data_IF_196949676541
#
_entry.id   IF_196949676541
#
_cell.length_a   1.000
_cell.length_b   1.000
_cell.length_c   1.000
_cell.angle_alpha   90.00
_cell.angle_beta   90.00
_cell.angle_gamma   90.00
#
_symmetry.space_group_name_H-M   'P 1'
#
loop_
_entity.id
_entity.type
_entity.pdbx_description
1 polymer ?
#
# COMPACT_ATOMS: atom_id res chain seq x y z
N UNK A 1 -11.95 -30.33 -10.34
CA UNK A 1 -12.38 -29.93 -9.48
C UNK A 1 -12.07 -28.03 -9.73
N UNK A 2 -13.86 -27.53 -8.65
CA UNK A 2 -14.28 -26.15 -9.57
C UNK A 2 -13.42 -24.83 -9.53
N UNK A 3 -12.93 -24.39 -10.98
CA UNK A 3 -12.09 -23.66 -10.54
C UNK A 3 -12.83 -22.37 -10.43
N UNK A 4 -14.28 -21.81 -10.71
CA UNK A 4 -15.63 -20.89 -10.66
C UNK A 4 -15.61 -20.20 -9.42
N UNK A 5 -14.48 -20.47 -8.21
CA UNK A 5 -14.53 -19.82 -6.57
C UNK A 5 -13.71 -19.16 -6.38
N UNK A 6 -13.06 -18.55 -7.47
CA UNK A 6 -11.53 -17.78 -6.94
C UNK A 6 -11.33 -16.51 -7.31
N UNK A 7 -12.66 -15.92 -8.56
CA UNK A 7 -12.37 -14.91 -9.49
C UNK A 7 -13.78 -13.80 -8.96
N UNK A 8 -14.47 -14.42 -8.28
CA UNK A 8 -15.63 -13.41 -7.68
C UNK A 8 -15.60 -12.45 -5.88
N UNK A 9 -14.44 -12.79 -5.28
CA UNK A 9 -14.30 -12.18 -4.22
C UNK A 9 -13.35 -11.14 -3.92
N UNK A 10 -12.69 -11.39 -4.99
CA UNK A 10 -11.02 -10.38 -4.78
C UNK A 10 -11.22 -8.93 -4.52
N UNK A 11 -12.75 -8.32 -5.24
CA UNK A 11 -13.06 -6.93 -4.98
C UNK A 11 -13.50 -6.58 -3.55
N UNK A 12 -13.86 -7.52 -2.48
CA UNK A 12 -14.05 -7.41 -1.49
C UNK A 12 -13.34 -8.20 -0.79
N UNK A 13 -12.01 -8.89 -0.62
CA UNK A 13 -11.67 -9.37 0.21
C UNK A 13 -9.63 -9.03 0.77
N UNK A 14 -9.72 -7.77 -0.30
CA UNK A 14 -8.18 -7.33 0.02
C UNK A 14 -8.29 -6.42 0.79
N UNK A 15 -9.80 -6.04 1.79
CA UNK A 15 -9.64 -5.43 2.92
C UNK A 15 -10.79 -6.01 3.73
N UNK A 16 -10.85 -7.05 3.90
CA UNK A 16 -12.13 -7.64 5.12
C UNK A 16 -11.51 -8.83 5.39
N UNK A 17 -10.84 -9.55 6.00
CA UNK A 17 -10.12 -10.72 6.98
C UNK A 17 -10.27 -10.60 8.25
N UNK A 18 -10.99 -9.02 8.77
CA UNK A 18 -10.37 -8.34 10.28
C UNK A 18 -11.63 -9.72 10.94
N UNK A 19 -12.52 -9.63 10.95
CA UNK A 19 -13.56 -10.43 11.57
C UNK A 19 -13.65 -12.01 11.49
N UNK A 20 -12.62 -12.53 11.10
CA UNK A 20 -12.49 -14.15 10.97
C UNK A 20 -11.49 -14.63 11.60
N UNK A 21 -10.38 -13.04 12.39
CA UNK A 21 -8.85 -13.57 13.23
C UNK A 21 -9.46 -13.46 14.54
N UNK A 22 -9.84 -12.92 14.84
CA UNK A 22 -9.61 -12.48 16.38
C UNK A 22 -9.72 -13.42 16.78
N UNK A 23 -8.71 -14.39 18.24
CA UNK A 23 -8.96 -14.89 19.10
C UNK A 23 -9.00 -13.91 20.15
N UNK A 24 -8.85 -12.98 20.50
CA UNK A 24 -9.15 -11.92 21.48
C UNK A 24 -9.51 -10.65 20.77
N UNK A 25 -11.03 -10.68 20.79
CA UNK A 25 -11.68 -9.41 20.65
C UNK A 25 -11.86 -8.38 21.40
N UNK A 26 -11.17 -7.19 21.33
CA UNK A 26 -11.47 -6.21 21.71
C UNK A 26 -13.06 -5.19 21.74
N UNK A 27 -13.98 -5.63 21.90
CA UNK A 27 -15.48 -5.52 21.03
C UNK A 27 -16.76 -4.95 22.40
N UNK A 28 -17.57 -4.37 21.50
CA UNK A 28 -18.85 -4.20 22.36
C UNK A 28 -19.51 -5.20 22.82
N UNK A 29 -18.84 -6.47 22.97
CA UNK A 29 -19.96 -7.48 23.51
C UNK A 29 -19.25 -7.87 24.84
N UNK A 30 -20.62 -8.59 25.60
CA UNK A 30 -19.97 -9.15 26.91
C UNK A 30 -18.25 -9.58 27.26
N UNK A 31 -17.58 -8.98 28.25
CA UNK A 31 -16.19 -9.78 28.23
C UNK A 31 -16.17 -11.16 28.82
N UNK A 32 -15.64 -12.16 27.99
CA UNK A 32 -16.38 -13.85 27.93
C UNK A 32 -14.69 -14.28 27.91
N UNK A 33 -14.79 -15.65 28.67
CA UNK A 33 -13.04 -16.31 28.30
C UNK A 33 -11.90 -15.07 28.81
N UNK A 34 -12.42 -14.30 29.42
CA UNK A 34 -10.99 -13.40 29.63
C UNK A 34 -11.06 -13.37 31.05
N UNK A 35 -9.98 -13.53 32.07
CA UNK A 35 -9.00 -13.33 33.37
C UNK A 35 -8.56 -11.96 33.48
N UNK A 36 -9.20 -11.21 34.03
CA UNK A 36 -8.85 -9.83 34.46
C UNK A 36 -8.20 -9.59 36.04
N UNK A 37 -7.04 -9.57 35.96
CA UNK A 37 -6.53 -9.23 37.52
C UNK A 37 -5.09 -8.17 37.88
N UNK A 38 -6.06 -7.23 38.38
CA UNK A 38 -4.60 -6.39 38.92
C UNK A 38 -3.68 -5.77 37.89
N UNK A 39 -4.62 -5.68 36.87
CA UNK A 39 -4.22 -4.39 35.22
C UNK A 39 -3.87 -5.68 34.21
N UNK A 40 -3.35 -6.74 34.71
CA UNK A 40 -3.65 -7.98 33.53
C UNK A 40 -5.07 -8.61 32.80
N UNK A 41 -5.46 -8.97 31.97
CA UNK A 41 -6.43 -9.53 31.33
C UNK A 41 -5.50 -10.71 30.30
N UNK A 42 -6.20 -11.97 30.23
CA UNK A 42 -5.04 -13.17 30.10
C UNK A 42 -6.42 -13.85 28.89
N UNK A 43 -6.40 -14.29 27.96
CA UNK A 43 -7.76 -14.89 27.16
C UNK A 43 -7.91 -16.51 27.64
N UNK A 44 -8.52 -17.06 28.55
CA UNK A 44 -8.73 -18.59 28.71
C UNK A 44 -9.10 -19.10 27.89
N UNK A 45 -9.61 -19.00 26.75
CA UNK A 45 -10.42 -19.67 25.54
C UNK A 45 -9.54 -19.54 24.29
N UNK A 46 -9.67 -20.08 22.93
CA UNK A 46 -9.17 -19.62 21.59
C UNK A 46 -10.19 -18.34 21.59
N UNK A 47 -11.29 -18.13 21.85
CA UNK A 47 -12.40 -17.24 21.45
C UNK A 47 -12.80 -16.43 22.43
N UNK A 48 -11.84 -15.59 23.01
CA UNK A 48 -12.25 -13.98 24.20
C UNK A 48 -12.63 -12.89 23.47
N UNK A 49 -13.69 -12.71 24.37
CA UNK A 49 -13.80 -11.37 24.12
C UNK A 49 -13.62 -10.46 25.68
N UNK A 50 -12.68 -9.12 25.56
CA UNK A 50 -12.65 -8.24 26.10
C UNK A 50 -13.57 -7.08 25.85
N UNK A 51 -14.85 -6.68 26.61
CA UNK A 51 -15.80 -5.59 26.55
C UNK A 51 -14.69 -4.21 26.40
N UNK A 52 -14.55 -3.27 25.35
CA UNK A 52 -14.04 -2.37 25.34
C UNK A 52 -14.19 -1.34 26.51
N UNK A 53 -15.37 -1.07 27.19
CA UNK A 53 -15.76 -0.59 28.39
C UNK A 53 -15.28 -0.65 29.78
N UNK A 54 -15.34 -2.00 29.73
CA UNK A 54 -14.34 -2.72 30.74
C UNK A 54 -12.86 -2.35 30.53
N UNK A 55 -12.44 -2.29 29.14
CA UNK A 55 -10.95 -1.91 29.22
C UNK A 55 -10.86 -0.67 29.89
N UNK A 56 -11.37 0.45 29.45
CA UNK A 56 -11.51 1.52 29.40
C UNK A 56 -11.43 2.22 30.61
N UNK A 57 -12.23 1.20 31.22
CA UNK A 57 -12.56 1.47 33.16
C UNK A 57 -11.16 1.38 33.20
N UNK A 58 -10.44 0.07 32.97
CA UNK A 58 -9.07 -0.68 33.92
C UNK A 58 -8.34 0.68 33.48
N UNK A 59 -8.18 0.67 32.04
CA UNK A 59 -7.18 1.53 31.96
C UNK A 59 -7.37 3.50 32.64
N UNK A 60 -8.53 3.40 33.22
CA UNK A 60 -8.76 4.92 34.13
C UNK A 60 -8.30 4.87 35.46
N UNK A 61 -7.63 3.28 35.79
CA UNK A 61 -7.30 2.77 36.84
C UNK A 61 -5.52 2.77 36.90
N UNK A 62 -5.33 2.40 36.24
CA UNK A 62 -3.65 2.08 35.65
C UNK A 62 -3.52 1.25 34.95
N UNK A 63 -1.93 0.93 34.38
CA UNK A 63 -1.85 0.17 33.35
C UNK A 63 -2.16 -0.77 32.78
N UNK A 64 -3.05 -1.33 31.64
CA UNK A 64 -3.77 -2.69 31.33
C UNK A 64 -2.58 -3.21 30.18
N UNK A 65 -2.18 -4.72 30.52
CA UNK A 65 -2.05 -5.77 29.75
C UNK A 65 -3.22 -6.68 29.33
N UNK A 66 -3.31 -6.81 27.95
CA UNK A 66 -4.42 -7.30 26.77
C UNK A 66 -3.38 -8.46 26.32
N UNK A 67 -3.06 -10.03 27.18
CA UNK A 67 -2.54 -10.65 26.59
C UNK A 67 -3.50 -12.34 26.07
N UNK A 68 -2.80 -12.47 24.82
CA UNK A 68 -3.32 -13.91 24.09
C UNK A 68 -3.50 -15.36 25.04
N UNK A 69 -2.22 -15.04 26.31
CA UNK A 69 -1.66 -16.53 26.48
C UNK A 69 -1.29 -17.54 26.03
N UNK A 70 -1.64 -18.49 26.12
CA UNK A 70 -1.37 -19.60 25.40
C UNK A 70 -2.45 -20.56 24.78
N UNK A 71 -3.83 -19.61 24.96
CA UNK A 71 -4.51 -20.71 24.06
C UNK A 71 -5.11 -19.56 22.95
N UNK A 72 -5.32 -17.94 22.88
CA UNK A 72 -5.42 -17.28 21.66
C UNK A 72 -3.72 -17.16 21.36
N UNK A 73 -3.86 -16.86 19.53
CA UNK A 73 -3.12 -15.86 18.94
C UNK A 73 -2.79 -14.89 18.65
N UNK A 74 -4.34 -13.56 18.49
CA UNK A 74 -4.25 -12.43 17.68
C UNK A 74 -5.08 -11.77 18.93
N UNK A 75 -4.71 -10.63 18.70
CA UNK A 75 -5.83 -9.83 19.14
C UNK A 75 -6.01 -8.45 18.09
N UNK A 76 -7.72 -8.35 18.01
CA UNK A 76 -7.93 -7.70 17.13
C UNK A 76 -8.87 -6.58 18.29
N UNK A 77 -8.22 -4.79 17.76
CA UNK A 77 -9.70 -4.12 18.41
C UNK A 77 -10.72 -3.33 17.39
N UNK A 78 -12.18 -4.10 17.83
CA UNK A 78 -13.18 -4.06 16.75
C UNK A 78 -13.67 -3.32 17.28
N UNK A 79 -13.33 -2.18 18.22
CA UNK A 79 -14.17 -0.80 18.77
C UNK A 79 -13.46 0.22 18.74
N UNK A 80 -13.44 1.79 18.65
CA UNK A 80 -13.32 2.58 19.22
C UNK A 80 -12.62 2.59 20.42
N UNK A 81 -11.67 2.94 20.69
CA UNK A 81 -11.36 2.80 22.19
C UNK A 81 -10.68 4.30 22.84
N UNK A 82 -10.99 4.94 23.71
CA UNK A 82 -10.19 6.15 24.14
C UNK A 82 -9.66 6.74 25.54
N UNK A 83 -8.67 6.29 25.97
CA UNK A 83 -8.82 7.08 27.67
C UNK A 83 -7.84 7.94 27.30
N UNK A 84 -7.63 8.98 28.73
CA UNK A 84 -6.85 10.30 28.95
C UNK A 84 -6.40 10.34 29.97
N UNK A 85 -5.63 9.74 30.76
CA UNK A 85 -4.78 9.26 32.38
C UNK A 85 -3.64 8.71 31.53
N UNK A 86 -2.15 8.80 32.73
CA UNK A 86 -1.05 8.30 32.14
C UNK A 86 -1.06 7.55 31.97
N UNK A 87 -1.75 6.13 31.86
CA UNK A 87 -1.98 4.79 32.17
C UNK A 87 -1.72 4.20 31.00
N UNK A 88 -0.32 3.19 30.48
CA UNK A 88 -0.16 2.41 29.54
C UNK A 88 -1.05 1.21 29.06
N UNK A 89 -1.54 1.18 27.77
CA UNK A 89 -2.01 -0.01 27.18
C UNK A 89 -0.54 -0.95 26.57
N UNK A 90 -0.89 -2.20 27.37
CA UNK A 90 0.18 -3.39 26.36
C UNK A 90 -0.92 -4.37 25.36
N UNK A 91 -0.99 -4.28 24.06
CA UNK A 91 -1.31 -5.02 23.84
C UNK A 91 -0.06 -6.53 23.15
N UNK A 92 -0.34 -7.43 23.70
CA UNK A 92 0.88 -8.41 24.15
C UNK A 92 0.00 -10.11 23.00
N UNK A 93 0.34 -10.05 21.93
CA UNK A 93 -0.19 -11.10 21.09
C UNK A 93 0.97 -12.22 20.92
N UNK A 94 0.28 -13.81 20.62
CA UNK A 94 1.24 -14.45 19.94
C UNK A 94 1.69 -14.25 18.83
N UNK A 95 0.92 -13.50 18.27
CA UNK A 95 0.91 -13.90 16.61
C UNK A 95 0.87 -12.28 16.33
N UNK A 96 -0.65 -11.95 15.98
CA UNK A 96 -1.14 -10.43 15.76
C UNK A 96 -1.46 -9.90 16.27
N UNK A 97 -1.53 -8.30 16.01
CA UNK A 97 -2.09 -6.97 16.72
C UNK A 97 -3.07 -6.63 15.73
N UNK A 98 -4.36 -6.25 15.47
CA UNK A 98 -5.17 -5.62 14.49
C UNK A 98 -5.77 -4.13 15.12
N UNK A 99 -5.94 -3.41 14.38
CA UNK A 99 -6.53 -2.03 14.94
C UNK A 99 -7.65 -1.99 13.93
N UNK A 100 -8.65 -2.29 14.08
CA UNK A 100 -9.65 -2.51 12.96
C UNK A 100 -10.32 -0.68 13.00
N UNK A 101 -10.81 -0.21 14.49
CA UNK A 101 -11.12 0.95 14.48
C UNK A 101 -10.08 1.81 15.70
N UNK A 102 -10.31 3.79 15.63
CA UNK A 102 -9.70 4.09 16.14
C UNK A 102 -9.60 3.99 17.71
N UNK A 103 -8.08 3.60 17.83
CA UNK A 103 -7.25 3.55 19.01
C UNK A 103 -6.86 5.65 19.26
N UNK A 104 -7.54 5.85 20.61
CA UNK A 104 -6.84 7.05 20.83
C UNK A 104 -6.25 7.21 22.39
N UNK A 105 -4.60 7.68 22.97
CA UNK A 105 -4.29 7.88 24.07
C UNK A 105 -4.25 9.09 24.06
N UNK A 106 -5.42 10.31 24.69
CA UNK A 106 -6.29 11.45 24.68
C UNK A 106 -5.74 12.26 25.54
N UNK A 107 -4.22 11.49 26.29
CA UNK A 107 -3.78 12.35 27.51
C UNK A 107 -2.41 11.80 27.37
N UNK A 108 -1.44 12.17 28.87
CA UNK A 108 -0.38 11.41 28.96
C UNK A 108 0.05 9.82 28.98
N UNK A 109 -0.91 9.11 28.56
CA UNK A 109 -0.81 7.63 28.63
C UNK A 109 0.60 7.40 27.00
N UNK A 110 0.31 5.74 27.42
CA UNK A 110 0.77 4.90 26.33
C UNK A 110 0.54 3.72 25.88
N UNK A 111 1.27 3.65 24.57
CA UNK A 111 1.12 2.51 24.23
C UNK A 111 2.18 1.39 24.23
N UNK A 112 2.22 0.41 24.15
CA UNK A 112 2.68 -0.72 23.73
C UNK A 112 1.90 -2.10 23.00
N UNK A 113 3.08 -2.64 21.70
CA UNK A 113 2.13 -3.40 21.04
C UNK A 113 3.59 -4.07 20.94
N UNK A 114 3.11 -5.65 21.43
CA UNK A 114 4.02 -6.95 21.07
C UNK A 114 3.42 -7.79 20.01
N UNK A 115 3.80 -8.05 18.85
CA UNK A 115 3.58 -9.51 18.08
C UNK A 115 4.29 -10.33 18.18
N UNK A 116 4.10 -11.54 17.44
CA UNK A 116 5.17 -12.85 17.59
C UNK A 116 5.35 -13.17 19.06
N UNK A 117 4.89 -12.87 20.13
CA UNK A 117 4.96 -12.94 21.30
C UNK A 117 4.75 -14.65 21.98
N UNK A 118 5.61 -15.52 20.98
CA UNK A 118 5.44 -17.11 21.49
C UNK A 118 6.66 -17.29 22.25
N UNK A 119 6.38 -18.06 22.93
CA UNK A 119 7.43 -18.90 24.26
C UNK A 119 8.69 -19.44 23.51
N UNK A 120 9.51 -17.76 22.25
CA UNK A 120 10.47 -18.83 21.87
C UNK A 120 11.97 -18.11 22.22
N UNK A 121 12.00 -17.45 23.71
CA UNK A 121 12.64 -16.69 24.43
C UNK A 121 13.35 -15.45 23.89
N UNK A 122 12.20 -14.32 23.37
CA UNK A 122 12.27 -13.68 22.51
C UNK A 122 13.01 -13.27 21.42
N UNK A 123 12.58 -14.40 20.19
CA UNK A 123 12.97 -14.06 19.28
C UNK A 123 11.88 -14.13 18.25
N UNK A 124 11.25 -12.95 17.08
CA UNK A 124 9.95 -12.68 16.54
C UNK A 124 10.27 -13.62 15.07
N UNK A 125 8.91 -14.55 15.36
CA UNK A 125 8.97 -15.78 14.23
C UNK A 125 9.41 -14.47 13.13
N UNK A 126 10.28 -15.43 12.47
CA UNK A 126 10.67 -15.00 10.87
C UNK A 126 10.25 -16.15 10.05
N UNK A 127 9.30 -15.53 8.87
CA UNK A 127 8.95 -16.36 7.71
C UNK A 127 7.34 -16.25 7.72
N UNK A 128 6.93 -16.98 6.90
CA UNK A 128 5.19 -17.75 6.45
C UNK A 128 4.41 -17.84 7.62
N UNK A 129 4.45 -17.73 8.68
CA UNK A 129 3.85 -17.77 9.65
C UNK A 129 4.11 -16.69 11.31
N UNK A 130 4.92 -15.60 10.68
CA UNK A 130 5.35 -14.49 11.50
C UNK A 130 3.73 -13.79 11.25
N UNK A 131 3.43 -13.38 12.88
CA UNK A 131 2.36 -12.26 12.71
C UNK A 131 2.61 -10.80 12.31
N UNK A 132 1.50 -9.93 12.46
CA UNK A 132 2.51 -8.53 12.30
C UNK A 132 1.16 -7.85 13.16
N UNK A 133 2.01 -6.31 13.38
CA UNK A 133 1.13 -5.30 13.59
C UNK A 133 0.55 -4.76 12.23
N UNK A 134 -1.17 -4.21 12.65
CA UNK A 134 -1.62 -4.16 11.35
C UNK A 134 -2.83 -3.34 11.99
N UNK A 135 -2.81 -1.58 11.32
CA UNK A 135 -3.67 -0.68 11.14
C UNK A 135 -4.70 -1.11 9.69
N UNK A 136 -6.01 -1.71 10.23
CA UNK A 136 -7.08 -1.41 8.85
C UNK A 136 -7.18 -0.21 8.08
N UNK A 137 -6.22 -0.27 6.85
CA UNK A 137 -6.26 0.64 6.06
C UNK A 137 -7.44 1.75 6.36
N UNK A 138 -7.51 2.95 5.75
CA UNK A 138 -8.53 4.08 5.79
C UNK A 138 -9.62 3.77 7.04
N UNK A 139 -9.78 2.77 7.85
CA UNK A 139 -10.26 2.35 9.04
C UNK A 139 -9.82 2.40 10.31
N UNK A 140 -8.81 2.18 10.52
CA UNK A 140 -8.30 2.07 11.73
C UNK A 140 -7.51 3.29 12.12
N UNK A 141 -7.06 3.90 12.94
CA UNK A 141 -5.74 4.62 13.23
C UNK A 141 -5.48 4.61 14.71
N UNK A 142 -4.17 4.87 15.28
CA UNK A 142 -3.44 4.61 16.62
C UNK A 142 -3.32 6.28 16.40
N UNK A 143 -3.28 7.35 17.62
CA UNK A 143 -3.93 8.57 17.63
C UNK A 143 -3.18 9.37 19.03
N UNK A 144 -2.30 9.96 18.85
CA UNK A 144 -1.62 10.54 20.39
C UNK A 144 -1.85 11.69 20.91
N UNK A 145 -2.00 12.22 21.95
CA UNK A 145 -2.34 13.60 22.41
C UNK A 145 -1.16 14.39 22.20
N UNK A 146 -0.08 13.84 22.43
CA UNK A 146 1.26 14.67 22.24
C UNK A 146 2.60 14.10 21.89
N UNK A 147 3.50 14.85 21.13
CA UNK A 147 4.18 13.84 20.63
C UNK A 147 5.70 13.50 21.52
N UNK A 148 5.23 13.59 22.74
CA UNK A 148 6.32 13.09 23.51
C UNK A 148 5.97 11.93 24.35
N UNK A 149 4.50 11.67 24.10
CA UNK A 149 3.43 10.30 24.13
C UNK A 149 4.80 9.09 24.15
N UNK A 150 4.68 7.90 24.62
CA UNK A 150 5.38 6.51 24.22
C UNK A 150 4.78 5.75 23.39
N UNK A 151 5.35 5.29 22.10
CA UNK A 151 5.30 4.30 21.29
C UNK A 151 6.61 3.09 21.48
N UNK A 152 5.90 1.78 22.19
CA UNK A 152 6.75 1.26 21.70
C UNK A 152 6.13 -0.09 20.86
N UNK A 153 6.20 -0.46 20.00
CA UNK A 153 6.28 -1.30 19.18
C UNK A 153 7.11 -2.59 18.80
N UNK A 154 7.52 -4.20 19.34
CA UNK A 154 8.28 -4.71 18.89
C UNK A 154 9.16 -4.27 19.86
N UNK A 155 8.95 -4.00 21.20
CA UNK A 155 10.52 -3.63 21.45
C UNK A 155 11.22 -2.47 21.11
N UNK A 156 11.09 -2.10 20.01
CA UNK A 156 11.31 -0.71 19.62
C UNK A 156 10.45 0.21 19.80
N UNK A 157 11.04 1.67 20.80
CA UNK A 157 10.66 2.95 20.22
C UNK A 157 10.59 4.18 19.49
N UNK A 158 9.41 4.47 19.45
CA UNK A 158 9.05 5.58 17.91
C UNK A 158 8.91 6.81 18.72
N UNK A 159 9.48 7.46 17.73
CA UNK A 159 9.91 9.01 17.86
C UNK A 159 7.96 9.60 17.01
N UNK A 160 7.17 10.30 17.91
CA UNK A 160 6.12 10.10 17.46
C UNK A 160 6.20 11.72 16.74
N UNK A 161 5.56 12.10 15.53
CA UNK A 161 5.83 13.37 14.84
C UNK A 161 4.30 13.56 14.35
N UNK A 162 4.06 15.04 14.17
CA UNK A 162 2.54 15.58 14.19
C UNK A 162 2.50 16.32 12.42
N UNK A 163 4.09 16.79 12.24
CA UNK A 163 3.97 16.84 10.81
C UNK A 163 5.24 16.95 10.06
N UNK A 164 4.93 17.06 9.07
CA UNK A 164 6.14 16.40 7.37
C UNK A 164 7.92 17.20 8.16
N UNK A 165 7.32 18.47 8.76
CA UNK A 165 9.24 19.09 8.87
C UNK A 165 9.52 19.05 9.92
N UNK A 166 8.92 18.39 10.81
CA UNK A 166 9.57 17.76 12.43
C UNK A 166 9.97 16.16 11.86
N UNK A 167 9.16 15.75 10.71
CA UNK A 167 9.90 14.23 10.65
C UNK A 167 11.11 14.40 9.68
N UNK A 168 11.06 15.53 8.41
CA UNK A 168 12.20 15.69 8.12
C UNK A 168 13.59 16.19 8.31
N UNK A 169 13.03 16.69 9.21
CA UNK A 169 14.10 17.13 10.25
C UNK A 169 14.89 15.52 10.82
N UNK A 170 13.93 15.51 11.73
CA UNK A 170 14.49 14.04 12.75
C UNK A 170 14.90 12.88 11.45
N UNK A 171 14.59 12.14 10.34
CA UNK A 171 15.02 11.80 9.43
C UNK A 171 16.39 12.35 9.54
N UNK A 172 16.32 13.66 8.70
CA UNK A 172 17.71 13.93 8.25
C UNK A 172 19.17 13.52 9.57
N UNK A 173 18.76 13.69 10.64
CA UNK A 173 19.57 13.69 12.06
C UNK A 173 19.59 11.74 12.42
N UNK A 174 18.38 11.13 12.49
CA UNK A 174 18.70 9.70 11.96
C UNK A 174 17.71 9.09 11.07
N UNK A 175 18.69 8.55 9.68
CA UNK A 175 17.78 8.18 8.57
C UNK A 175 17.50 6.52 9.02
N UNK A 176 18.07 5.96 9.66
CA UNK A 176 17.59 4.34 10.41
C UNK A 176 16.90 4.12 11.52
N UNK A 177 16.49 5.62 11.80
CA UNK A 177 15.22 5.84 13.74
C UNK A 177 14.38 5.25 12.99
N UNK A 178 13.20 4.90 14.18
CA UNK A 178 12.08 4.58 14.02
C UNK A 178 10.78 6.04 14.19
N UNK A 179 10.20 6.14 13.25
CA UNK A 179 8.98 7.41 13.37
C UNK A 179 7.88 7.35 13.22
N UNK A 180 6.77 7.90 13.77
CA UNK A 180 5.26 7.28 13.55
C UNK A 180 4.60 8.87 13.48
N UNK A 181 3.81 8.74 12.17
CA UNK A 181 2.61 9.89 12.35
C UNK A 181 1.79 9.66 13.40
N UNK A 182 2.24 10.65 14.53
CA UNK A 182 0.60 10.44 15.34
C UNK A 182 -0.53 11.23 16.07
N UNK A 183 -1.12 11.48 14.46
CA UNK A 183 -2.31 11.90 14.14
C UNK A 183 -2.74 12.01 12.72
N UNK A 184 -3.64 12.43 11.85
CA UNK A 184 -3.60 12.85 10.88
C UNK A 184 -3.41 14.53 10.49
N UNK A 185 -2.57 14.17 9.43
CA UNK A 185 -1.84 15.63 9.29
C UNK A 185 -2.68 16.40 7.95
N UNK A 186 -2.67 17.86 8.11
CA UNK A 186 -3.35 18.39 6.78
C UNK A 186 -1.85 19.40 6.39
N UNK A 187 -1.60 19.48 5.35
CA UNK A 187 -0.35 20.13 4.79
C UNK A 187 -1.26 21.48 3.99
N UNK A 188 -2.13 21.60 4.25
CA UNK A 188 -2.53 22.62 3.35
C UNK A 188 -2.09 24.62 3.57
N UNK A 189 -1.38 23.97 4.88
CA UNK A 189 -0.70 25.01 5.37
C UNK A 189 0.53 25.57 5.09
N UNK A 190 1.33 24.33 4.65
CA UNK A 190 3.04 24.00 4.25
C UNK A 190 2.91 24.83 2.15
N UNK A 191 2.27 25.23 1.51
CA UNK A 191 2.35 25.77 0.43
C UNK A 191 3.05 24.39 -0.40
N UNK A 192 3.44 24.66 -1.48
CA UNK A 192 4.11 23.38 -2.54
C UNK A 192 5.24 23.42 -1.83
N UNK A 193 5.33 22.25 -1.87
CA UNK A 193 7.35 21.40 -1.86
C UNK A 193 7.76 21.91 -3.60
N UNK A 194 8.53 22.44 -3.50
CA UNK A 194 9.69 22.14 -4.63
C UNK A 194 10.15 21.03 -5.02
N UNK A 195 10.40 20.21 -4.09
CA UNK A 195 11.42 18.94 -3.73
C UNK A 195 10.52 18.14 -2.86
N UNK A 196 11.37 16.77 -2.54
CA UNK A 196 10.74 15.79 -2.04
C UNK A 196 10.84 15.90 -0.48
N UNK A 197 9.61 16.05 -0.05
CA UNK A 197 9.08 16.78 1.82
C UNK A 197 10.37 15.64 2.59
N UNK A 198 10.31 14.27 2.10
CA UNK A 198 11.52 13.78 3.12
C UNK A 198 12.59 13.53 1.97
N UNK A 199 14.02 13.86 1.89
CA UNK A 199 14.17 13.89 0.28
C UNK A 199 15.90 13.04 1.03
N UNK A 200 16.12 13.35 2.50
CA UNK A 200 17.15 12.07 2.79
C UNK A 200 16.78 10.98 2.53
N UNK A 201 17.76 10.21 2.02
CA UNK A 201 17.37 8.47 1.82
C UNK A 201 16.96 7.63 3.48
N UNK A 202 15.81 7.17 3.33
CA UNK A 202 15.64 6.64 4.13
C UNK A 202 15.39 4.85 4.88
N UNK A 203 16.43 4.66 5.98
CA UNK A 203 16.59 3.31 6.10
C UNK A 203 16.16 3.08 7.29
N UNK A 204 15.21 3.72 7.99
CA UNK A 204 14.84 3.09 9.43
C UNK A 204 13.26 2.70 9.20
N UNK A 205 12.11 3.02 9.87
CA UNK A 205 10.58 2.65 9.60
C UNK A 205 9.82 3.59 10.13
N UNK A 206 8.89 3.88 9.38
CA UNK A 206 8.07 5.03 9.31
C UNK A 206 6.56 4.12 9.73
N UNK A 207 5.80 4.38 10.50
CA UNK A 207 4.58 4.47 11.18
C UNK A 207 3.70 5.11 10.39
N UNK A 208 2.64 5.15 9.72
CA UNK A 208 1.80 5.74 9.62
C UNK A 208 0.54 5.75 10.74
N UNK A 209 0.16 4.82 11.22
CA UNK A 209 -0.40 4.37 12.15
C UNK A 209 -1.42 4.30 12.22
N UNK A 210 -2.09 4.55 10.56
CA UNK A 210 -3.71 4.24 10.45
C UNK A 210 -4.08 6.01 9.82
N UNK A 211 -2.90 7.21 10.18
CA UNK A 211 -2.95 7.82 10.15
C UNK A 211 -2.58 8.75 8.33
N UNK A 212 -3.21 9.62 7.94
CA UNK A 212 -2.99 10.33 6.60
C UNK A 212 -2.37 11.55 6.38
N UNK A 213 -1.37 11.97 5.34
CA UNK A 213 -0.93 13.46 5.48
C UNK A 213 -2.07 13.87 3.98
N UNK A 214 -2.93 14.62 4.32
CA UNK A 214 -3.59 15.03 3.37
C UNK A 214 -3.48 16.74 3.30
N UNK A 215 -4.11 17.47 1.66
CA UNK A 215 -3.89 18.32 1.03
C UNK A 215 -2.41 18.57 0.47
N UNK A 216 -1.54 17.67 0.28
CA UNK A 216 -0.14 17.86 0.16
C UNK A 216 -0.23 18.49 -1.19
N UNK A 217 0.57 19.54 -1.26
CA UNK A 217 1.32 19.81 -2.94
C UNK A 217 2.66 19.86 -3.19
N UNK A 218 2.78 19.59 -3.97
CA UNK A 218 4.46 19.25 -4.83
C UNK A 218 4.74 19.25 -6.26
N UNK A 219 5.03 20.35 -5.97
CA UNK A 219 6.10 20.94 -7.70
C UNK A 219 7.28 19.94 -7.98
N UNK A 220 7.28 18.79 -8.49
CA UNK A 220 8.56 18.15 -8.26
C UNK A 220 8.99 18.18 -10.03
N UNK A 221 10.16 18.98 -9.96
CA UNK A 221 10.87 18.98 -11.29
C UNK A 221 12.45 18.83 -10.58
N UNK A 222 13.01 16.97 -11.40
CA UNK A 222 14.29 17.07 -11.14
C UNK A 222 14.74 15.74 -12.00
N UNK A 223 15.77 15.65 -12.16
CA UNK A 223 16.47 14.18 -12.79
C UNK A 223 16.87 13.32 -12.17
N UNK A 224 16.39 13.53 -10.49
CA UNK A 224 16.50 12.65 -9.63
C UNK A 224 15.32 11.94 -9.41
N UNK A 225 15.36 10.98 -8.62
CA UNK A 225 13.47 10.11 -7.92
C UNK A 225 13.44 11.06 -6.90
N UNK A 226 11.88 11.51 -7.20
CA UNK A 226 11.09 12.28 -6.09
C UNK A 226 9.77 11.76 -6.20
N UNK A 227 9.59 11.89 -4.51
CA UNK A 227 8.56 12.22 -3.50
C UNK A 227 8.05 12.16 -2.58
N UNK A 228 7.36 11.61 -1.58
CA UNK A 228 6.71 12.28 0.17
C UNK A 228 8.14 11.81 0.14
N UNK A 229 8.18 10.72 0.67
CA UNK A 229 9.90 9.89 0.38
C UNK A 229 10.62 10.48 -0.76
N UNK A 230 11.66 10.21 -0.80
CA UNK A 230 12.87 10.93 -2.23
C UNK A 230 13.43 9.11 -2.39
N UNK A 231 14.12 8.24 -1.49
CA UNK A 231 14.25 7.21 -1.70
C UNK A 231 14.06 6.34 -0.13
N UNK A 232 13.35 5.02 -0.37
CA UNK A 232 13.44 3.88 0.73
C UNK A 232 14.59 3.16 0.67
N UNK A 233 15.38 3.08 1.19
CA UNK A 233 16.96 2.09 1.77
C UNK A 233 16.58 0.71 1.29
N UNK A 234 17.13 -0.15 1.09
CA UNK A 234 17.04 -1.80 1.39
C UNK A 234 16.61 -1.98 2.60
N UNK A 235 16.94 -1.66 3.83
CA UNK A 235 16.51 -1.55 5.27
C UNK A 235 15.37 -0.71 5.78
N UNK A 236 15.21 0.11 5.24
CA UNK A 236 13.83 1.12 5.05
C UNK A 236 12.77 0.65 5.14
N UNK A 237 11.93 0.66 6.18
CA UNK A 237 10.03 0.22 5.92
C UNK A 237 9.23 1.32 5.96
N UNK A 238 8.09 1.57 5.10
CA UNK A 238 7.37 2.56 5.20
C UNK A 238 5.73 2.07 5.19
N UNK A 239 5.24 2.27 6.19
CA UNK A 239 3.76 1.39 6.25
C UNK A 239 2.82 2.09 7.28
N UNK A 240 1.55 1.44 6.61
CA UNK A 240 0.58 1.56 7.76
C UNK A 240 -0.04 3.45 7.64
N UNK A 241 0.26 3.89 6.40
CA UNK A 241 0.26 5.21 6.26
C UNK A 241 0.03 5.77 4.39
N UNK A 242 -0.38 6.86 4.76
CA UNK A 242 -0.79 7.35 3.19
C UNK A 242 -0.71 8.94 2.94
N UNK A 243 -1.19 9.08 1.55
CA UNK A 243 -1.57 10.75 1.30
C UNK A 243 -3.03 10.44 0.75
N UNK A 244 -3.70 11.28 1.16
CA UNK A 244 -5.25 11.92 0.78
C UNK A 244 -5.03 12.97 -0.19
N UNK A 245 -5.93 13.20 -1.14
CA UNK A 245 -5.77 14.53 -1.71
C UNK A 245 -4.87 15.06 -2.15
N UNK A 246 -3.22 14.22 -2.66
CA UNK A 246 -2.19 14.86 -3.01
C UNK A 246 -2.44 15.55 -4.07
N UNK A 247 -1.66 16.43 -4.45
CA UNK A 247 -1.27 17.07 -5.81
C UNK A 247 0.05 17.28 -6.27
N UNK A 248 0.25 16.60 -7.43
CA UNK A 248 1.52 16.84 -7.72
C UNK A 248 1.05 17.40 -9.03
N UNK A 249 2.51 18.32 -9.83
CA UNK A 249 2.43 18.78 -10.94
C UNK A 249 4.19 18.95 -10.71
N UNK A 250 4.38 19.04 -12.20
CA UNK A 250 5.67 19.47 -12.43
C UNK A 250 6.09 19.44 -14.44
N UNK A 251 7.16 19.63 -14.48
CA UNK A 251 7.22 20.07 -15.98
C UNK A 251 8.72 19.30 -16.79
N UNK A 252 9.18 18.91 -16.02
CA UNK A 252 9.91 17.24 -16.32
C UNK A 252 9.62 16.48 -15.02
N UNK A 253 10.30 14.85 -15.04
CA UNK A 253 10.58 14.08 -14.44
C UNK A 253 11.37 12.88 -14.49
N UNK A 254 12.28 12.56 -13.87
CA UNK A 254 13.31 11.23 -14.28
C UNK A 254 12.28 10.17 -13.50
N UNK A 255 12.32 10.16 -12.33
CA UNK A 255 11.69 9.26 -11.56
C UNK A 255 10.73 9.80 -10.41
N UNK A 256 9.35 9.61 -10.56
CA UNK A 256 8.38 10.66 -9.95
C UNK A 256 7.30 9.30 -9.06
N UNK A 257 7.45 9.20 -7.77
CA UNK A 257 6.04 8.58 -7.35
C UNK A 257 5.54 9.53 -6.09
N UNK A 258 4.15 9.89 -6.20
CA UNK A 258 3.22 10.39 -5.28
C UNK A 258 3.93 10.67 -3.44
N UNK A 259 4.28 9.49 -3.28
CA UNK A 259 4.18 8.45 -1.95
C UNK A 259 5.37 8.34 -1.68
N UNK A 260 6.55 7.59 -2.53
CA UNK A 260 8.15 6.87 -2.84
C UNK A 260 8.23 7.34 -4.25
N UNK A 261 9.36 8.23 -4.21
CA UNK A 261 10.59 8.38 -5.66
C UNK A 261 10.59 6.86 -5.91
N UNK A 262 11.67 6.58 -5.50
CA UNK A 262 12.09 4.97 -5.25
C UNK A 262 12.17 4.41 -3.95
N UNK A 263 11.98 2.83 -4.24
CA UNK A 263 11.70 2.06 -3.38
C UNK A 263 12.86 0.87 -3.58
N UNK A 264 13.75 0.43 -2.73
CA UNK A 264 14.53 -0.86 -2.23
C UNK A 264 14.65 -1.54 -0.66
N UNK A 265 13.83 -0.97 -0.48
CA UNK A 265 12.97 -1.45 0.48
C UNK A 265 11.70 -1.85 0.98
N UNK A 266 11.10 -2.04 1.76
CA UNK A 266 9.15 -2.36 1.75
C UNK A 266 8.31 -1.05 2.10
N UNK A 267 7.35 -1.01 1.39
CA UNK A 267 6.38 -0.35 2.01
C UNK A 267 4.87 -1.07 1.85
N UNK A 268 4.21 -1.14 2.76
CA UNK A 268 3.39 -1.68 2.97
C UNK A 268 1.99 -1.20 3.68
N UNK A 269 0.91 -1.92 3.32
CA UNK A 269 -0.12 -0.85 3.83
C UNK A 269 -0.40 0.02 3.89
N UNK A 270 0.21 0.70 2.86
CA UNK A 270 0.11 2.32 1.99
C UNK A 270 0.11 2.80 0.93
N UNK A 271 -1.18 4.27 0.99
CA UNK A 271 -1.37 4.69 0.00
C UNK A 271 -1.21 5.85 -0.82
N UNK A 272 -2.01 6.36 -1.50
CA UNK A 272 -1.97 7.64 -2.29
C UNK A 272 -3.57 7.77 -2.83
N UNK A 273 -3.94 9.31 -2.51
CA UNK A 273 -5.38 9.50 -3.57
C UNK A 273 -5.11 10.73 -3.68
N UNK A 274 -5.62 11.30 -5.15
CA UNK A 274 -5.52 12.35 -5.52
C UNK A 274 -5.05 12.55 -7.19
N UNK A 275 -4.04 13.98 -7.45
CA UNK A 275 -4.27 13.60 -9.28
C UNK A 275 -2.19 13.79 -9.29
N UNK A 276 -2.20 13.90 -10.24
CA UNK A 276 -0.78 14.05 -10.68
C UNK A 276 -0.67 14.75 -12.29
N UNK A 277 0.16 15.68 -12.43
CA UNK A 277 -0.08 16.35 -13.96
C UNK A 277 1.46 16.91 -14.77
N UNK A 278 1.77 16.14 -15.47
CA UNK A 278 2.69 16.23 -16.08
C UNK A 278 3.13 16.09 -17.98
N UNK A 279 1.64 17.16 -17.97
CA UNK A 279 1.27 17.58 -19.51
C UNK A 279 2.36 17.95 -20.24
N UNK A 280 3.30 18.56 -20.64
CA UNK A 280 4.31 19.19 -21.03
C UNK A 280 5.71 18.25 -20.77
N UNK A 281 6.33 17.24 -19.93
CA UNK A 281 7.31 17.13 -19.48
C UNK A 281 8.08 15.91 -20.38
N UNK A 282 9.23 15.83 -20.33
CA UNK A 282 9.81 14.71 -20.86
C UNK A 282 9.92 14.03 -19.37
N UNK A 283 10.15 12.81 -19.57
CA UNK A 283 10.43 11.88 -18.21
C UNK A 283 10.47 10.22 -18.49
N UNK A 284 10.61 9.33 -17.46
CA UNK A 284 10.71 7.86 -17.48
C UNK A 284 9.74 7.33 -17.02
N UNK A 285 10.17 7.50 -15.71
CA UNK A 285 8.98 6.71 -14.56
C UNK A 285 8.11 7.58 -13.64
N UNK A 286 6.76 7.29 -13.99
CA UNK A 286 5.76 7.87 -13.47
C UNK A 286 4.63 7.01 -12.69
N UNK A 287 5.05 7.04 -10.99
CA UNK A 287 3.68 5.74 -10.97
C UNK A 287 2.85 6.82 -9.68
N UNK A 288 1.58 6.34 -9.74
CA UNK A 288 0.89 7.33 -8.67
C UNK A 288 0.60 7.05 -7.26
N UNK A 289 1.46 5.76 -6.87
CA UNK A 289 1.90 5.74 -5.07
C UNK A 289 3.55 5.71 -5.51
N UNK A 290 4.54 4.94 -6.07
CA UNK A 290 5.88 4.54 -5.98
C UNK A 290 6.58 4.64 -7.80
N UNK A 291 7.53 5.53 -7.79
CA UNK A 291 8.22 5.38 -9.05
C UNK A 291 8.43 4.24 -9.67
N UNK A 292 9.52 4.35 -9.00
CA UNK A 292 10.59 2.73 -9.01
C UNK A 292 10.61 1.49 -8.32
N UNK A 293 10.05 0.81 -8.45
CA UNK A 293 10.44 -0.54 -7.56
C UNK A 293 11.53 -1.74 -7.38
N UNK A 294 12.74 -1.13 -7.12
CA UNK A 294 14.00 -1.81 -7.65
C UNK A 294 14.20 -2.89 -7.15
N UNK A 295 14.59 -3.98 -8.14
CA UNK A 295 15.54 -5.16 -7.38
C UNK A 295 16.84 -5.74 -7.96
N UNK A 296 18.01 -4.48 -7.56
CA UNK A 296 19.35 -4.53 -7.98
C UNK A 296 20.65 -5.51 -7.17
N UNK A 297 21.37 -6.22 -6.87
CA UNK A 297 22.29 -6.68 -6.42
C UNK A 297 22.19 -7.42 -5.31
N UNK A 298 20.97 -7.73 -5.40
CA UNK A 298 20.67 -8.16 -3.42
C UNK A 298 19.47 -7.60 -2.93
N UNK A 299 19.51 -6.34 -3.36
CA UNK A 299 18.43 -5.56 -3.26
C UNK A 299 17.01 -6.02 -3.51
N UNK A 300 15.63 -5.63 -3.15
CA UNK A 300 14.56 -6.25 -3.05
C UNK A 300 13.61 -5.48 -2.79
N UNK A 301 13.31 -4.42 -3.84
CA UNK A 301 12.07 -3.85 -3.45
C UNK A 301 10.46 -4.59 -3.20
N UNK A 302 9.64 -4.20 -1.94
CA UNK A 302 8.63 -4.73 -1.78
C UNK A 302 7.72 -3.74 -1.78
N UNK A 303 6.68 -4.07 -2.61
CA UNK A 303 5.40 -3.01 -2.52
C UNK A 303 3.73 -4.25 -2.02
N UNK A 304 3.35 -4.15 -0.79
CA UNK A 304 2.36 -5.28 -0.04
C UNK A 304 1.39 -4.66 0.12
N UNK A 305 0.01 -5.01 -0.04
CA UNK A 305 -0.64 -4.30 0.43
C UNK A 305 -1.44 -2.85 0.01
N UNK A 306 -0.79 -2.36 -0.47
CA UNK A 306 -1.00 -0.81 -1.11
C UNK A 306 -2.40 -0.71 -2.51
N UNK A 307 -2.40 0.57 -2.61
CA UNK A 307 -3.55 0.62 -2.93
C UNK A 307 -2.86 2.05 -3.67
N UNK A 308 -3.07 2.99 -4.95
CA UNK A 308 -3.35 4.40 -5.51
C UNK A 308 -4.59 4.55 -5.89
N UNK A 309 -5.16 5.80 -5.64
CA UNK A 309 -6.74 6.06 -6.48
C UNK A 309 -6.29 7.41 -7.18
N UNK A 310 -5.70 7.47 -7.76
CA UNK A 310 -4.85 8.80 -8.47
C UNK A 310 -5.13 8.53 -9.78
N UNK A 311 -5.88 10.54 -10.23
CA UNK A 311 -5.79 10.57 -11.76
C UNK A 311 -4.42 11.31 -12.11
N UNK A 312 -3.89 10.86 -13.10
CA UNK A 312 -2.48 10.92 -13.79
C UNK A 312 -2.95 11.56 -15.30
N UNK A 313 -2.45 12.51 -15.52
CA UNK A 313 -1.94 13.19 -16.73
C UNK A 313 -0.44 13.28 -17.41
N UNK A 314 -0.24 12.31 -18.42
CA UNK A 314 1.51 12.19 -18.47
C UNK A 314 1.31 12.94 -19.79
N UNK A 315 2.68 13.33 -20.33
CA UNK A 315 2.63 14.48 -20.80
C UNK A 315 3.12 14.01 -22.55
N UNK A 316 3.88 14.84 -23.24
CA UNK A 316 3.86 14.84 -24.70
C UNK A 316 5.59 14.09 -24.87
N UNK A 317 6.54 14.48 -24.21
CA UNK A 317 8.05 14.09 -24.55
C UNK A 317 8.70 12.79 -24.08
N UNK A 318 9.20 11.86 -24.67
CA UNK A 318 9.94 10.92 -23.94
C UNK A 318 9.39 9.34 -23.92
N UNK A 319 10.11 8.57 -23.87
CA UNK A 319 9.77 7.21 -23.52
C UNK A 319 8.90 7.03 -22.11
N UNK A 320 7.96 7.24 -21.93
CA UNK A 320 7.30 7.21 -20.42
C UNK A 320 6.37 5.69 -20.04
N UNK A 321 6.73 5.39 -18.74
CA UNK A 321 6.55 4.22 -18.06
C UNK A 321 5.52 4.64 -17.17
N UNK A 322 4.55 4.77 -17.12
CA UNK A 322 3.15 5.16 -16.53
C UNK A 322 2.34 4.19 -15.94
N UNK A 323 2.35 4.30 -14.29
CA UNK A 323 0.89 3.19 -14.28
C UNK A 323 0.68 3.96 -12.68
N UNK A 324 -0.70 3.15 -12.41
CA UNK A 324 -1.21 4.11 -11.17
C UNK A 324 -0.75 3.73 -10.17
N UNK A 325 -0.42 2.07 -9.62
CA UNK A 325 0.23 1.94 -8.22
C UNK A 325 2.09 2.55 -8.56
N UNK A 326 2.48 2.10 -9.69
CA UNK A 326 3.73 1.70 -9.98
C UNK A 326 4.26 2.39 -11.40
N UNK A 327 5.45 3.19 -11.74
CA UNK A 327 6.29 3.11 -12.93
C UNK A 327 6.36 2.20 -13.83
N UNK A 328 7.57 1.73 -12.91
CA UNK A 328 8.52 0.98 -13.51
C UNK A 328 8.71 0.06 -11.90
N UNK A 329 8.11 -1.43 -12.16
CA UNK A 329 8.49 -2.70 -11.50
C UNK A 329 9.20 -3.61 -11.60
N UNK A 330 10.67 -3.54 -10.82
CA UNK A 330 11.54 -4.66 -11.13
C UNK A 330 11.61 -5.56 -9.91
N UNK A 331 11.04 -4.92 -8.61
CA UNK A 331 11.33 -5.95 -7.28
C UNK A 331 9.88 -6.78 -7.84
N UNK A 332 8.80 -6.72 -6.70
CA UNK A 332 7.77 -7.58 -6.07
C UNK A 332 6.48 -6.95 -5.56
N UNK A 333 5.53 -6.78 -6.74
CA UNK A 333 3.91 -6.51 -5.87
C UNK A 333 3.09 -7.48 -5.76
N UNK A 334 3.15 -7.37 -4.29
CA UNK A 334 1.82 -8.09 -3.84
C UNK A 334 0.80 -8.01 -3.13
N UNK A 335 -0.56 -8.14 -3.31
CA UNK A 335 -2.09 -7.84 -2.96
C UNK A 335 -2.32 -6.45 -2.60
N UNK A 336 -2.04 -5.71 -4.43
CA UNK A 336 -1.68 -4.20 -4.36
C UNK A 336 -3.34 -4.09 -5.19
N UNK A 337 -3.53 -2.89 -5.33
CA UNK A 337 -4.30 -2.36 -6.34
C UNK A 337 -4.77 -0.79 -7.03
N UNK A 338 -4.70 -0.90 -8.45
CA UNK A 338 -4.76 0.78 -9.07
C UNK A 338 -6.42 0.69 -9.23
N UNK A 339 -6.78 2.35 -8.72
CA UNK A 339 -7.95 3.06 -9.22
C UNK A 339 -7.74 4.29 -9.71
N UNK A 340 -8.72 4.86 -10.48
CA UNK A 340 -8.43 6.34 -11.09
C UNK A 340 -8.35 6.53 -12.47
N UNK A 341 -8.13 7.43 -12.79
CA UNK A 341 -8.13 7.78 -14.44
C UNK A 341 -6.48 8.00 -14.89
N UNK A 342 -6.14 7.25 -15.95
CA UNK A 342 -4.85 7.43 -16.66
C UNK A 342 -5.03 7.89 -18.03
N UNK A 343 -4.42 9.45 -17.89
CA UNK A 343 -4.84 10.15 -19.73
C UNK A 343 -3.35 10.39 -20.29
N UNK A 344 -3.45 10.14 -21.20
CA UNK A 344 -1.64 10.25 -21.82
C UNK A 344 -1.96 11.17 -23.28
N UNK A 345 -1.24 12.17 -23.41
CA UNK A 345 -1.28 13.17 -23.87
C UNK A 345 -0.06 13.11 -25.34
N UNK A 346 0.92 12.29 -25.28
CA UNK A 346 2.09 12.18 -26.02
C UNK A 346 2.01 11.53 -27.75
N UNK A 347 3.10 12.41 -28.17
CA UNK A 347 3.64 12.24 -29.44
C UNK A 347 4.81 12.00 -29.13
N UNK A 348 4.86 10.45 -28.45
CA UNK A 348 6.13 9.68 -28.48
C UNK A 348 5.75 8.27 -27.62
N UNK A 349 7.10 7.22 -28.00
CA UNK A 349 6.40 5.96 -27.18
C UNK A 349 6.47 6.02 -25.76
N UNK A 350 5.92 5.15 -25.33
CA UNK A 350 5.28 4.83 -23.99
C UNK A 350 4.53 3.54 -23.64
N UNK A 351 4.82 3.60 -22.68
CA UNK A 351 4.31 2.01 -21.79
C UNK A 351 3.19 1.93 -20.46
N UNK A 352 1.97 2.18 -20.75
CA UNK A 352 0.58 2.55 -20.30
C UNK A 352 -0.07 1.62 -19.54
N UNK A 353 -0.15 1.33 -17.79
CA UNK A 353 -0.56 -0.15 -17.19
C UNK A 353 -1.39 0.60 -16.32
N UNK A 354 -2.38 -0.04 -16.03
CA UNK A 354 -3.73 0.10 -15.12
C UNK A 354 -2.52 0.15 -13.45
N UNK A 355 -1.60 -0.91 -13.29
CA UNK A 355 -1.12 -0.98 -12.04
C UNK A 355 0.04 -0.73 -12.25
N UNK A 356 1.09 -1.35 -12.90
CA UNK A 356 2.26 -0.76 -13.84
C UNK A 356 2.45 -0.64 -15.37
N UNK A 357 3.57 0.87 -15.30
CA UNK A 357 4.00 0.63 -16.68
C UNK A 357 4.78 0.04 -17.24
N UNK A 358 6.24 -0.38 -16.62
CA UNK A 358 7.44 -1.20 -16.54
C UNK A 358 7.09 -2.48 -15.92
N UNK A 359 7.05 -4.02 -16.18
CA UNK A 359 7.25 -4.86 -15.41
C UNK A 359 8.64 -5.73 -15.61
N UNK A 360 9.58 -5.60 -14.95
CA UNK A 360 10.74 -6.22 -15.13
C UNK A 360 10.74 -7.84 -14.08
N UNK A 361 10.20 -7.56 -12.62
CA UNK A 361 9.68 -8.24 -11.04
C UNK A 361 8.66 -8.94 -11.79
N UNK A 362 7.75 -8.80 -10.36
CA UNK A 362 6.87 -9.91 -10.04
C UNK A 362 5.43 -9.59 -9.78
N UNK A 363 4.21 -9.75 -10.11
CA UNK A 363 3.12 -8.93 -9.79
C UNK A 363 2.45 -10.03 -9.45
N UNK A 364 1.66 -10.28 -7.92
CA UNK A 364 0.90 -11.19 -7.75
C UNK A 364 -0.33 -11.15 -6.92
N UNK A 365 -1.29 -11.20 -6.87
CA UNK A 365 -2.51 -11.07 -6.53
C UNK A 365 -3.03 -9.72 -6.39
N UNK A 366 -2.62 -9.13 -7.69
CA UNK A 366 -2.98 -7.73 -7.76
C UNK A 366 -4.35 -7.32 -9.06
N UNK A 367 -4.73 -6.48 -8.61
CA UNK A 367 -5.49 -6.20 -9.92
C UNK A 367 -5.83 -4.37 -10.18
N UNK A 368 -6.21 -3.98 -11.49
CA UNK A 368 -6.16 -2.53 -11.72
C UNK A 368 -7.85 -2.54 -12.39
N UNK A 369 -8.43 -1.45 -11.53
CA UNK A 369 -9.67 -0.90 -12.11
C UNK A 369 -9.60 0.80 -12.48
N UNK A 370 -8.75 0.73 -13.85
CA UNK A 370 -7.74 2.29 -13.76
C UNK A 370 -8.40 2.06 -15.13
N UNK A 371 -9.04 3.14 -15.42
CA UNK A 371 -9.83 4.06 -16.67
C UNK A 371 -8.26 4.45 -17.66
N UNK A 372 -8.25 3.98 -18.81
CA UNK A 372 -7.33 4.25 -19.81
C UNK A 372 -7.58 4.91 -20.88
N UNK A 373 -6.92 6.33 -20.86
CA UNK A 373 -7.35 7.12 -21.96
C UNK A 373 -6.58 7.85 -22.71
N UNK A 374 -6.34 7.39 -24.20
CA UNK A 374 -5.29 8.19 -25.21
C UNK A 374 -5.77 9.58 -25.59
N UNK A 375 -4.75 10.28 -25.63
CA UNK A 375 -4.86 11.78 -26.43
C UNK A 375 -4.37 11.88 -27.98
N UNK A 376 -3.75 10.78 -28.75
CA UNK A 376 -3.41 11.41 -30.14
C UNK A 376 -2.19 10.01 -30.40
N UNK A 377 -2.12 10.59 -32.48
CA UNK A 377 -2.21 9.35 -32.90
C UNK A 377 -0.78 9.10 -33.72
N UNK A 378 0.05 9.59 -32.96
CA UNK A 378 1.33 9.32 -33.64
C UNK A 378 2.59 8.76 -33.12
N UNK A 379 2.74 7.66 -32.34
CA UNK A 379 3.77 7.02 -31.65
C UNK A 379 3.20 5.32 -31.03
N UNK A 380 4.33 4.67 -31.31
CA UNK A 380 4.12 3.32 -30.43
C UNK A 380 3.84 3.61 -29.03
N UNK A 381 2.21 3.18 -28.80
CA UNK A 381 2.32 3.02 -27.50
C UNK A 381 1.87 1.67 -26.96
N UNK A 382 2.18 1.01 -25.90
CA UNK A 382 1.67 0.08 -25.63
C UNK A 382 1.09 0.49 -24.03
N UNK A 383 -0.42 -0.18 -24.61
CA UNK A 383 -1.70 -0.04 -23.28
C UNK A 383 -1.95 -1.38 -22.74
N UNK A 384 -1.69 -1.69 -21.60
CA UNK A 384 -2.39 -2.69 -21.11
C UNK A 384 -3.24 -2.46 -19.70
N UNK A 385 -4.61 -3.12 -19.67
CA UNK A 385 -5.21 -3.18 -18.47
C UNK A 385 -4.50 -2.91 -17.47
N UNK A 386 -3.55 -4.17 -16.76
CA UNK A 386 -2.66 -4.17 -15.57
C UNK A 386 -1.68 -3.62 -15.94
N UNK A 387 -0.76 -4.08 -17.04
CA UNK A 387 0.95 -3.65 -17.14
C UNK A 387 0.82 -3.17 -18.49
N UNK A 388 1.72 -2.38 -18.79
CA UNK A 388 1.92 -1.61 -20.01
C UNK A 388 2.39 -2.47 -21.08
N UNK A 389 4.21 -2.34 -20.69
CA UNK A 389 4.83 -3.64 -20.64
C UNK A 389 5.48 -4.57 -20.15
N UNK A 390 5.52 -5.57 -20.45
CA UNK A 390 6.28 -7.14 -19.41
C UNK A 390 7.42 -7.38 -20.23
N UNK A 391 8.47 -6.87 -19.52
CA UNK A 391 9.97 -7.43 -20.09
C UNK A 391 10.43 -8.88 -19.82
N UNK A 392 11.56 -9.01 -20.30
CA UNK A 392 11.97 -10.45 -20.80
C UNK A 392 11.98 -11.47 -19.47
N UNK A 393 11.82 -10.87 -18.01
CA UNK A 393 12.17 -11.08 -16.53
C UNK A 393 10.81 -11.32 -15.69
N UNK A 394 10.03 -10.27 -16.67
CA UNK A 394 8.48 -9.49 -15.77
C UNK A 394 7.65 -10.85 -15.74
N UNK A 395 7.25 -11.04 -14.53
CA UNK A 395 6.02 -12.02 -14.34
C UNK A 395 4.37 -11.15 -13.66
N UNK A 396 3.56 -11.80 -13.59
CA UNK A 396 2.22 -12.28 -13.53
C UNK A 396 1.49 -12.93 -13.14
N UNK A 397 0.75 -13.50 -11.95
CA UNK A 397 0.07 -14.17 -11.34
C UNK A 397 -0.91 -13.80 -10.88
N UNK A 398 -2.03 -14.50 -10.55
CA UNK A 398 -3.40 -14.61 -10.08
C UNK A 398 -4.11 -13.07 -10.08
N UNK A 399 -3.65 -12.44 -11.24
CA UNK A 399 -3.89 -11.03 -11.10
C UNK A 399 -5.01 -10.85 -12.64
N UNK A 400 -5.81 -9.52 -12.45
CA UNK A 400 -6.85 -9.03 -13.22
C UNK A 400 -6.82 -7.47 -13.18
N UNK A 401 -7.26 -7.14 -14.93
CA UNK A 401 -7.97 -5.75 -15.46
C UNK A 401 -9.17 -5.95 -15.30
N UNK A 402 -9.42 -4.89 -14.98
CA UNK A 402 -11.26 -4.60 -15.21
C UNK A 402 -11.73 -3.40 -15.09
N UNK A 403 -10.72 -2.59 -15.57
CA UNK A 403 -10.29 -0.98 -16.14
C UNK A 403 -11.02 -0.84 -17.42
N UNK A 404 -11.21 0.43 -17.60
CA UNK A 404 -11.62 0.87 -19.25
C UNK A 404 -10.62 1.06 -20.22
N UNK A 405 -10.28 0.00 -21.38
CA UNK A 405 -9.24 0.38 -21.92
C UNK A 405 -9.63 0.72 -22.96
N UNK A 406 -9.57 2.26 -23.74
CA UNK A 406 -10.32 2.61 -24.88
C UNK A 406 -9.28 2.28 -26.20
N UNK A 407 -9.95 1.74 -26.94
CA UNK A 407 -9.46 1.58 -28.49
C UNK A 407 -9.70 2.98 -29.57
N UNK A 408 -8.61 3.41 -29.56
CA UNK A 408 -8.70 4.71 -30.70
C UNK A 408 -7.79 3.72 -32.08
N UNK A 409 -9.16 3.79 -33.04
CA UNK A 409 -8.44 2.54 -34.48
C UNK A 409 -6.84 3.68 -35.27
N UNK A 410 -5.98 3.25 -34.66
CA UNK A 410 -5.05 3.98 -35.24
C UNK A 410 -3.83 3.05 -35.35
N UNK A 411 -2.67 2.97 -36.13
CA UNK A 411 -2.15 2.05 -37.11
C UNK A 411 -0.78 1.48 -35.89
N UNK A 412 -0.49 2.70 -34.82
CA UNK A 412 0.62 2.00 -34.41
C UNK A 412 1.09 1.76 -32.36
N UNK A 413 -1.06 1.90 -32.38
CA UNK A 413 -0.92 1.88 -31.25
C UNK A 413 -1.47 0.02 -30.46
N UNK A 414 -0.46 -0.37 -29.87
CA UNK A 414 -0.88 -1.84 -29.44
C UNK A 414 -1.61 -1.99 -28.07
N UNK A 415 -2.87 -2.79 -28.09
CA UNK A 415 -3.77 -2.81 -26.77
C UNK A 415 -4.00 -4.17 -26.36
N UNK A 416 -3.77 -4.58 -25.23
CA UNK A 416 -4.05 -5.89 -24.72
C UNK A 416 -4.90 -5.37 -23.76
N UNK A 417 -5.79 -6.30 -23.34
CA UNK A 417 -6.48 -6.55 -22.22
C UNK A 417 -5.87 -6.16 -20.89
N UNK A 418 -4.98 -7.31 -20.94
CA UNK A 418 -4.23 -7.66 -19.56
C UNK A 418 -2.61 -6.98 -19.50
N UNK A 419 -2.06 -6.79 -20.69
CA UNK A 419 -0.46 -6.51 -21.27
C UNK A 419 -0.38 -5.83 -22.61
N UNK A 420 -0.25 -4.82 -22.90
CA UNK A 420 0.13 -3.83 -23.93
C UNK A 420 0.89 -4.37 -24.66
N UNK A 421 2.22 -4.74 -24.01
CA UNK A 421 3.33 -5.85 -25.09
C UNK A 421 4.35 -6.95 -24.42
N UNK A 422 3.86 -7.95 -24.39
CA UNK A 422 4.58 -8.79 -23.95
C UNK A 422 6.19 -9.40 -24.09
N UNK A 423 7.54 -9.59 -24.18
CA UNK A 423 8.56 -9.79 -24.36
C UNK A 423 9.13 -10.64 -23.40
N UNK A 424 8.36 -11.26 -22.07
CA UNK A 424 8.47 -12.44 -21.45
C UNK A 424 8.43 -13.80 -22.24
N UNK A 425 9.37 -14.86 -21.81
CA UNK A 425 8.66 -15.96 -22.39
C UNK A 425 7.73 -16.73 -21.93
N UNK A 426 7.33 -17.43 -22.42
CA UNK A 426 6.02 -18.12 -22.48
C UNK A 426 5.81 -18.86 -21.30
N UNK A 427 5.16 -18.90 -19.86
CA UNK A 427 4.78 -19.22 -18.68
C UNK A 427 5.20 -18.13 -17.82
N UNK A 428 5.70 -16.65 -18.15
CA UNK A 428 6.06 -15.70 -17.29
C UNK A 428 4.33 -15.05 -16.89
N UNK A 429 3.68 -15.72 -17.44
CA UNK A 429 1.85 -14.97 -17.14
C UNK A 429 1.26 -16.34 -16.42
N UNK A 430 0.83 -16.20 -15.48
CA UNK A 430 -0.15 -17.62 -15.23
C UNK A 430 -1.27 -17.05 -14.10
N UNK A 431 -2.70 -17.67 -14.77
CA UNK A 431 -4.11 -17.15 -13.90
C UNK A 431 -4.08 -15.67 -13.99
N UNK A 432 -3.84 -15.32 -14.80
CA UNK A 432 -3.96 -13.75 -15.39
C UNK A 432 -5.77 -13.45 -16.12
N UNK A 433 -6.21 -11.90 -15.59
CA UNK A 433 -7.63 -12.22 -16.03
C UNK A 433 -8.17 -10.92 -16.90
N UNK A 434 -8.57 -10.62 -17.90
CA UNK A 434 -8.78 -9.04 -17.98
C UNK A 434 -10.78 -8.94 -18.38
N UNK A 435 -11.27 -7.53 -18.28
CA UNK A 435 -12.60 -7.97 -18.29
C UNK A 435 -12.82 -7.17 -19.89
N UNK A 436 -13.69 -8.30 -20.65
CA UNK A 436 -13.96 -8.19 -21.84
C UNK A 436 -14.76 -7.14 -22.18
N UNK A 437 -15.75 -6.93 -21.07
CA UNK A 437 -16.94 -5.83 -21.10
C UNK A 437 -16.11 -4.25 -21.40
N UNK A 438 -14.66 -4.02 -21.20
CA UNK A 438 -14.11 -3.10 -21.01
C UNK A 438 -13.20 -2.50 -21.78
N UNK A 439 -13.58 -2.66 -22.66
CA UNK A 439 -13.19 -1.85 -24.02
C UNK A 439 -12.48 -2.71 -25.26
N UNK A 440 -11.70 -4.09 -24.54
CA UNK A 440 -11.13 -5.39 -25.60
C UNK A 440 -12.27 -6.72 -25.42
N UNK A 441 -12.41 -6.64 -26.93
CA UNK A 441 -13.73 -7.72 -26.82
C UNK A 441 -13.40 -8.99 -27.37
N UNK A 442 -12.18 -8.86 -28.27
CA UNK A 442 -11.48 -9.88 -28.65
C UNK A 442 -10.62 -10.71 -27.63
N UNK A 443 -10.81 -11.91 -27.55
CA UNK A 443 -10.36 -12.92 -26.18
C UNK A 443 -8.84 -13.26 -26.61
N UNK A 444 -8.52 -12.71 -28.08
CA UNK A 444 -6.84 -13.19 -28.03
C UNK A 444 -6.21 -12.29 -27.69
N UNK A 445 -6.66 -11.08 -27.56
CA UNK A 445 -5.95 -9.94 -27.44
C UNK A 445 -5.68 -9.80 -25.70
N UNK A 446 -5.39 -11.02 -25.05
CA UNK A 446 -5.13 -10.72 -23.74
C UNK A 446 -3.60 -9.55 -23.22
N UNK A 447 -2.53 -10.47 -24.75
CA UNK A 447 -1.12 -9.20 -24.91
C UNK A 447 -1.48 -8.55 -26.11
N UNK A 448 -1.31 -7.64 -26.07
CA UNK A 448 -1.68 -6.57 -27.05
C UNK A 448 -0.87 -7.16 -28.82
N UNK A 449 0.64 -7.71 -28.62
CA UNK A 449 1.09 -8.52 -29.41
C UNK A 449 1.40 -9.57 -29.70
N UNK A 450 1.00 -10.92 -28.91
CA UNK A 450 0.89 -12.01 -28.65
C UNK A 450 -0.45 -12.76 -28.75
N UNK A 451 -1.31 -13.02 -30.34
CA UNK A 451 -2.76 -13.51 -29.97
C UNK A 451 -2.68 -14.61 -28.96
N UNK A 452 -3.53 -15.14 -28.34
CA UNK A 452 -3.57 -16.19 -27.77
C UNK A 452 -2.49 -16.49 -26.20
N UNK A 453 -1.76 -15.32 -25.78
CA UNK A 453 -0.63 -15.30 -24.67
C UNK A 453 -1.29 -16.83 -23.90
N UNK A 454 -0.23 -17.48 -23.82
CA UNK A 454 -1.10 -18.70 -22.36
C UNK A 454 -0.42 -17.76 -21.45
N UNK A 455 -1.58 -18.36 -20.58
CA UNK A 455 -1.75 -17.86 -19.03
C UNK A 455 -2.77 -16.47 -18.81
N UNK A 456 -2.89 -16.27 -19.25
CA UNK A 456 -3.87 -15.00 -19.66
C UNK A 456 -5.15 -15.10 -19.74
N UNK A 457 -6.21 -14.64 -19.99
CA UNK A 457 -7.68 -15.54 -19.86
C UNK A 457 -8.78 -14.04 -19.78
N UNK A 458 -9.38 -13.85 -21.33
CA UNK A 458 -10.26 -12.65 -21.19
C UNK A 458 -11.51 -13.60 -20.75
N UNK A 459 -11.72 -12.64 -19.55
CA UNK A 459 -13.68 -13.19 -19.38
C UNK A 459 -14.63 -11.75 -19.00
N UNK A 460 -16.03 -11.89 -19.33
CA UNK A 460 -17.19 -11.07 -18.82
C UNK A 460 -16.82 -10.50 -17.94
N UNK A 461 -17.27 -9.46 -17.60
CA UNK A 461 -17.85 -8.80 -16.04
C UNK A 461 -18.77 -9.91 -15.26
N UNK A 462 -18.92 -10.95 -15.80
CA UNK A 462 -19.64 -11.38 -14.90
C UNK A 462 -19.18 -12.62 -14.31
N UNK A 463 -18.72 -13.17 -15.06
CA UNK A 463 -17.32 -14.21 -15.17
C UNK A 463 -16.12 -13.81 -14.05
N UNK A 464 -15.82 -12.70 -13.83
CA UNK A 464 -14.93 -11.71 -12.86
C UNK A 464 -15.65 -12.27 -11.86
N UNK A 465 -16.85 -11.89 -11.89
CA UNK A 465 -17.43 -11.70 -10.65
C UNK A 465 -17.99 -12.77 -9.86
N UNK A 466 -17.35 -14.16 -10.49
CA UNK A 466 -18.21 -15.50 -10.18
C UNK A 466 -16.74 -16.23 -9.49
#
# INVERSE_FOLDING_TARGET
MDCGKLAGVAAALLLTSGAARADVAISNKPTTNMDCEAGVCTATAQKAVLNVSDLASMLSTGDVTVKTGTVAKDIDLDQPLTWSNASRLTLDAQRSVQIDKQLTVAGQGALTVTTNDAANNGKSAKGKNAGEFIIAPERGSVQFWDPSSSLIIDGQSYTLVYDIKTLASDIAANPSGFYALAKPYDASADGAYGSSPIATEFAGVFEGLGNATSHLTMGLSSDEAQGFFAHVAPNGTVRDGGLSDVKVEGSDFFIVGSFVGENEGTIKYSWATGTMRYADAFGNSLGGLVGTNLALKGRHGVIEHCFANMDIVLGKYGPQHGGVLVGINDGTLSETYSKGLLTYIVAASADAGGLAGANFGSINNSFSVVAIKDGRKNSQIYFGGLVGKNFSSGTAARSYAAGRTRERNDVQTVLGGFVGFDDAPVGSLSATYWDLDKGISDPSQGAGNLPNDPGITGLTGTQLKS
#
